data_IF_434745705959
#
_entry.id   IF_434745705959
#
_cell.length_a   1.000
_cell.length_b   1.000
_cell.length_c   1.000
_cell.angle_alpha   90.00
_cell.angle_beta   90.00
_cell.angle_gamma   90.00
#
_symmetry.space_group_name_H-M   'P 1'
#
loop_
_entity.id
_entity.type
_entity.pdbx_description
1 polymer ?
#
# COMPACT_ATOMS: atom_id res chain seq x y z
N UNK A 1 0.33 1.36 24.32
CA UNK A 1 -0.15 2.47 22.97
C UNK A 1 0.43 2.50 21.33
N UNK A 2 0.47 2.84 20.66
CA UNK A 2 0.69 2.50 19.30
C UNK A 2 1.42 1.44 18.99
N UNK A 3 2.59 1.10 20.06
CA UNK A 3 4.19 0.74 19.18
C UNK A 3 3.75 -0.36 20.75
N UNK A 4 2.83 -0.94 21.51
CA UNK A 4 2.91 -1.51 22.18
C UNK A 4 3.56 -2.91 21.84
N UNK A 5 2.73 -3.29 20.82
CA UNK A 5 2.68 -4.94 20.47
C UNK A 5 3.31 -6.07 20.73
N UNK A 6 4.50 -5.35 20.99
CA UNK A 6 5.94 -6.59 20.77
C UNK A 6 6.31 -6.47 22.60
N UNK A 7 5.50 -5.74 23.60
CA UNK A 7 5.32 -6.00 25.12
C UNK A 7 4.59 -7.04 25.29
N UNK A 8 4.07 -7.09 26.78
CA UNK A 8 3.53 -7.65 27.60
C UNK A 8 1.68 -7.59 26.43
N UNK A 9 1.43 -6.33 26.23
CA UNK A 9 0.05 -6.15 25.53
C UNK A 9 0.35 -7.28 24.79
N UNK A 10 1.12 -7.65 24.03
CA UNK A 10 1.46 -8.79 22.88
C UNK A 10 0.74 -9.97 23.45
N UNK A 11 0.84 -10.21 25.10
CA UNK A 11 0.12 -11.47 25.71
C UNK A 11 -0.58 -12.10 24.40
N UNK A 12 -1.55 -11.81 24.16
CA UNK A 12 -2.49 -12.66 23.08
C UNK A 12 -2.67 -12.91 21.88
N UNK A 13 -1.36 -12.40 21.78
CA UNK A 13 -0.55 -12.84 20.23
C UNK A 13 -0.10 -14.38 20.32
N UNK A 14 1.03 -14.48 21.69
CA UNK A 14 1.46 -15.48 21.68
C UNK A 14 0.88 -16.43 22.27
N UNK A 15 -0.36 -16.66 23.21
CA UNK A 15 -1.47 -17.12 23.48
C UNK A 15 -2.00 -18.20 22.20
N UNK A 16 -2.41 -17.38 21.09
CA UNK A 16 -3.07 -17.35 19.56
C UNK A 16 -1.72 -18.57 19.11
N UNK A 17 -0.37 -17.79 18.92
CA UNK A 17 0.22 -18.72 17.87
C UNK A 17 1.30 -19.05 18.14
N UNK A 18 1.20 -18.75 19.95
CA UNK A 18 2.63 -19.85 20.63
C UNK A 18 3.71 -19.03 21.06
N UNK A 19 4.64 -19.15 21.91
CA UNK A 19 5.56 -18.16 22.12
C UNK A 19 6.78 -18.29 21.14
N UNK A 20 7.14 -19.28 20.43
CA UNK A 20 7.99 -19.46 19.45
C UNK A 20 7.87 -18.85 18.15
N UNK A 21 6.52 -18.61 17.54
CA UNK A 21 6.18 -17.67 16.21
C UNK A 21 6.43 -15.91 17.35
N UNK A 22 5.59 -15.88 18.29
CA UNK A 22 5.78 -14.68 18.81
C UNK A 22 7.23 -13.88 19.00
N UNK A 23 8.44 -14.80 19.58
CA UNK A 23 9.66 -14.54 19.61
C UNK A 23 10.27 -14.80 17.83
N UNK A 24 9.61 -15.08 16.85
CA UNK A 24 9.80 -14.88 15.50
C UNK A 24 9.39 -13.80 14.97
N UNK A 25 8.38 -12.87 15.40
CA UNK A 25 7.88 -11.66 14.86
C UNK A 25 8.49 -10.46 15.99
N UNK A 26 9.00 -10.53 16.71
CA UNK A 26 9.93 -9.60 17.83
C UNK A 26 11.42 -9.78 17.06
N UNK A 27 12.04 -10.68 16.17
CA UNK A 27 13.13 -11.27 15.71
C UNK A 27 12.74 -10.31 14.35
N UNK A 28 11.67 -10.46 13.42
CA UNK A 28 11.68 -10.17 12.02
C UNK A 28 12.08 -8.48 12.53
N UNK A 29 10.70 -7.88 13.80
CA UNK A 29 11.23 -6.55 13.74
C UNK A 29 12.59 -6.01 14.10
N UNK A 30 13.16 -6.50 15.01
CA UNK A 30 14.62 -6.61 15.30
C UNK A 30 15.44 -6.45 14.27
N UNK A 31 15.33 -7.49 12.93
CA UNK A 31 16.22 -7.47 11.66
C UNK A 31 15.85 -5.74 11.08
N UNK A 32 14.28 -5.43 11.11
CA UNK A 32 14.45 -4.27 10.74
C UNK A 32 14.93 -3.05 11.20
N UNK A 33 15.12 -3.04 12.38
CA UNK A 33 16.00 -2.34 13.45
C UNK A 33 17.25 -2.01 12.99
N UNK A 34 17.94 -3.15 13.10
CA UNK A 34 19.28 -3.36 12.60
C UNK A 34 19.34 -2.57 11.14
N UNK A 35 18.31 -3.35 10.21
CA UNK A 35 18.56 -2.06 9.04
C UNK A 35 18.48 -0.22 8.61
N UNK A 36 17.14 -0.72 9.39
CA UNK A 36 17.11 0.82 9.66
C UNK A 36 18.25 2.21 10.12
N UNK A 37 19.16 0.97 11.70
CA UNK A 37 20.48 1.92 12.26
C UNK A 37 21.69 1.63 11.21
N UNK A 38 21.58 0.83 10.27
CA UNK A 38 23.09 0.81 9.90
C UNK A 38 23.46 0.67 8.20
N UNK A 39 22.14 0.02 7.54
CA UNK A 39 21.91 0.90 6.03
C UNK A 39 22.21 2.40 5.80
N UNK A 40 23.30 2.88 4.68
CA UNK A 40 23.05 3.67 4.30
C UNK A 40 22.10 4.44 3.55
N UNK A 41 22.01 5.68 3.49
CA UNK A 41 20.52 6.28 3.99
C UNK A 41 19.75 5.92 2.38
N UNK A 42 20.59 5.88 1.36
CA UNK A 42 19.92 5.26 0.07
C UNK A 42 19.87 4.08 -0.52
N UNK A 43 20.17 2.93 0.37
CA UNK A 43 19.86 1.68 0.66
C UNK A 43 18.94 1.64 1.90
N UNK A 44 17.96 2.77 2.68
CA UNK A 44 17.70 1.92 3.97
C UNK A 44 15.85 2.50 3.24
N UNK A 45 15.61 1.10 3.22
CA UNK A 45 14.19 1.00 3.06
C UNK A 45 13.05 2.09 4.27
N UNK A 46 13.18 1.93 5.32
CA UNK A 46 12.26 3.16 5.93
C UNK A 46 12.34 4.63 5.74
N UNK A 47 13.69 4.68 5.10
CA UNK A 47 13.94 6.39 4.99
C UNK A 47 13.70 6.85 3.36
N UNK A 48 14.12 6.01 2.96
CA UNK A 48 13.56 5.97 0.88
C UNK A 48 12.02 6.25 1.36
N UNK A 49 10.85 5.08 1.96
CA UNK A 49 9.53 5.01 1.98
C UNK A 49 9.32 6.76 2.53
N UNK A 50 9.83 7.19 3.78
CA UNK A 50 9.40 8.28 4.37
C UNK A 50 9.94 9.53 3.41
N UNK A 51 10.94 9.76 2.65
CA UNK A 51 10.71 10.40 2.00
C UNK A 51 10.07 10.89 0.41
N UNK A 52 9.63 10.01 0.10
CA UNK A 52 8.49 9.36 -0.80
C UNK A 52 7.69 9.83 -0.59
N UNK A 53 7.13 9.66 0.65
CA UNK A 53 5.50 10.13 1.44
C UNK A 53 6.09 11.89 1.53
N UNK A 54 7.18 12.57 2.37
CA UNK A 54 7.39 13.85 2.33
C UNK A 54 7.42 14.43 1.13
N UNK A 55 7.70 14.04 -0.13
CA UNK A 55 7.50 14.35 -1.69
C UNK A 55 6.46 14.61 -1.94
N UNK A 56 5.31 13.51 -1.81
CA UNK A 56 4.36 13.60 -2.40
C UNK A 56 3.60 14.12 -1.67
N UNK A 57 3.52 14.12 -0.51
CA UNK A 57 3.01 14.80 0.58
C UNK A 57 2.81 16.64 0.56
N UNK A 58 4.40 17.36 0.57
CA UNK A 58 4.95 18.87 0.74
C UNK A 58 5.05 19.16 -0.52
N UNK A 59 5.30 17.94 -1.68
CA UNK A 59 5.84 19.08 -2.81
C UNK A 59 4.70 19.27 -4.19
N UNK A 60 3.77 17.79 -3.87
CA UNK A 60 2.51 17.69 -4.94
C UNK A 60 1.71 17.36 -4.11
N UNK A 61 1.04 17.85 -2.67
CA UNK A 61 -0.33 18.14 -1.88
C UNK A 61 -1.29 17.07 -1.62
N UNK A 62 -0.76 15.63 -1.49
CA UNK A 62 -1.19 14.36 -1.53
C UNK A 62 -1.45 14.35 -0.07
N UNK A 63 -2.87 14.78 0.33
CA UNK A 63 -3.51 14.74 2.14
C UNK A 63 -3.41 13.40 2.48
N UNK A 64 -3.51 11.96 1.70
CA UNK A 64 -3.58 10.84 1.75
C UNK A 64 -2.57 9.57 1.37
N UNK A 65 -2.96 8.23 2.35
CA UNK A 65 -1.49 7.49 1.51
C UNK A 65 -2.52 6.37 2.04
N UNK A 66 -2.29 5.36 0.69
CA UNK A 66 -3.20 4.50 0.52
C UNK A 66 -2.45 3.08 0.96
N UNK A 67 -2.50 2.14 1.89
CA UNK A 67 -2.11 0.65 2.40
C UNK A 67 -2.75 -0.02 1.39
N UNK A 68 -2.45 -1.07 0.75
CA UNK A 68 -3.09 -1.95 -0.29
C UNK A 68 -2.67 -3.23 -0.15
N UNK A 69 -2.43 -3.87 0.82
CA UNK A 69 -2.23 -5.29 1.34
C UNK A 69 -3.20 -6.56 0.02
N UNK A 70 -2.25 -7.14 -0.68
CA UNK A 70 -3.17 -8.53 -1.06
C UNK A 70 -2.66 -9.35 -0.39
N UNK A 71 -3.06 -9.52 0.41
CA UNK A 71 -3.44 -10.62 1.22
C UNK A 71 -4.77 -11.10 2.44
N UNK A 72 -5.31 -11.48 2.81
CA UNK A 72 -6.58 -11.45 3.12
C UNK A 72 -6.88 -11.33 5.22
N UNK A 73 -5.22 -12.13 5.46
CA UNK A 73 -4.97 -12.14 6.66
C UNK A 73 -4.48 -10.72 7.39
N UNK A 74 -4.01 -9.93 5.90
CA UNK A 74 -3.58 -8.85 6.53
C UNK A 74 -4.76 -7.42 6.25
N UNK A 75 -6.33 -8.25 6.46
CA UNK A 75 -7.26 -6.66 6.25
C UNK A 75 -7.00 -5.73 7.28
N UNK A 76 -6.89 -6.35 8.47
CA UNK A 76 -6.46 -4.82 9.59
C UNK A 76 -5.11 -4.15 9.51
N UNK A 77 -4.38 -4.37 8.76
CA UNK A 77 -2.78 -3.53 8.50
C UNK A 77 -3.07 -2.07 7.83
N UNK A 78 -3.72 -2.04 6.92
CA UNK A 78 -4.75 -0.64 7.32
C UNK A 78 -4.64 0.21 8.75
N UNK A 79 -5.59 -0.40 9.00
CA UNK A 79 -6.32 0.09 10.18
C UNK A 79 -5.28 -0.11 11.23
N UNK A 80 -4.61 -0.45 11.10
CA UNK A 80 -4.09 -0.56 12.78
C UNK A 80 -2.49 0.78 12.25
N UNK A 81 -1.91 0.85 10.99
CA UNK A 81 -1.33 1.98 10.82
C UNK A 81 -2.02 3.69 9.94
N UNK A 82 -3.38 3.26 10.55
CA UNK A 82 -3.89 4.40 10.87
C UNK A 82 -4.09 5.38 12.06
N UNK A 83 -3.67 3.89 13.16
CA UNK A 83 -3.15 4.26 14.80
C UNK A 83 -1.99 5.23 14.86
N UNK A 84 -0.42 3.81 14.04
CA UNK A 84 0.41 4.35 14.02
C UNK A 84 0.86 5.33 13.20
N UNK A 85 0.69 5.97 12.22
CA UNK A 85 1.31 7.48 11.27
C UNK A 85 0.36 8.07 12.15
N UNK A 86 -1.35 8.36 11.77
CA UNK A 86 -2.18 9.59 12.48
C UNK A 86 -1.86 10.28 13.24
N UNK A 87 -1.66 9.11 14.41
CA UNK A 87 -1.71 9.16 16.38
C UNK A 87 -0.15 10.06 16.37
N UNK A 88 0.91 9.44 15.40
CA UNK A 88 1.87 9.92 15.64
C UNK A 88 2.35 11.76 14.95
N UNK A 89 2.08 11.87 13.55
CA UNK A 89 2.32 12.45 12.92
C UNK A 89 1.24 13.26 12.63
N UNK A 90 -0.37 13.34 12.92
CA UNK A 90 -0.76 14.57 12.94
C UNK A 90 -0.77 15.33 14.16
N UNK A 91 0.40 16.11 13.93
CA UNK A 91 0.83 17.07 14.41
C UNK A 91 0.84 18.24 13.96
N UNK A 92 0.84 19.87 14.17
CA UNK A 92 0.85 20.94 14.37
C UNK A 92 1.83 22.13 15.01
N UNK A 93 2.44 21.54 15.97
CA UNK A 93 3.41 21.95 16.67
C UNK A 93 4.86 21.72 16.49
N UNK A 94 6.22 21.80 16.03
CA UNK A 94 7.57 21.29 15.95
C UNK A 94 7.42 21.54 17.62
N UNK A 95 9.04 20.71 17.33
CA UNK A 95 9.84 20.96 18.64
C UNK A 95 10.41 21.90 19.55
N UNK A 96 10.39 23.52 18.82
CA UNK A 96 10.73 24.67 18.75
C UNK A 96 9.38 24.78 19.61
N UNK A 97 8.08 24.77 19.54
CA UNK A 97 6.83 24.90 20.01
C UNK A 97 6.20 25.73 19.53
N UNK A 98 7.12 26.47 17.74
CA UNK A 98 5.88 26.90 16.69
C UNK A 98 5.54 26.29 15.99
N UNK A 99 4.22 26.76 15.32
CA UNK A 99 3.04 26.17 14.55
C UNK A 99 3.98 25.67 12.88
N UNK A 100 4.17 24.33 12.70
CA UNK A 100 4.33 24.04 11.58
C UNK A 100 3.84 24.91 9.95
N UNK A 101 4.82 25.44 9.24
CA UNK A 101 4.11 25.97 7.89
C UNK A 101 3.80 25.12 6.77
N UNK A 102 4.27 23.63 7.18
CA UNK A 102 4.07 22.56 5.61
C UNK A 102 2.86 21.52 6.63
N UNK A 103 2.85 20.53 5.53
CA UNK A 103 2.36 19.74 5.56
C UNK A 103 2.32 18.34 6.78
N UNK A 104 1.83 17.98 7.80
CA UNK A 104 2.58 16.78 8.40
C UNK A 104 1.88 15.73 8.48
N UNK A 105 1.83 14.75 8.87
CA UNK A 105 1.15 13.41 8.50
C UNK A 105 0.03 13.09 7.79
N UNK A 106 0.13 12.19 6.76
CA UNK A 106 -0.97 12.14 5.92
C UNK A 106 -2.19 11.50 6.46
N UNK A 107 -3.53 11.17 5.90
CA UNK A 107 -4.71 10.37 6.49
C UNK A 107 -4.26 9.01 5.80
N UNK A 108 -4.31 8.70 6.68
CA UNK A 108 -3.88 6.70 6.46
C UNK A 108 -5.35 5.62 5.96
N UNK A 109 -5.21 4.79 4.66
CA UNK A 109 -6.24 4.42 4.93
C UNK A 109 -6.32 2.89 3.53
N UNK A 110 -7.39 2.26 3.73
CA UNK A 110 -7.19 1.34 2.57
C UNK A 110 -7.62 -0.25 2.93
N UNK A 111 -7.76 -1.28 2.36
CA UNK A 111 -8.29 -2.47 2.37
C UNK A 111 -7.68 -3.52 1.50
N UNK A 112 -8.07 -4.71 1.93
CA UNK A 112 -6.99 -5.58 1.01
C UNK A 112 -7.51 -6.12 -0.74
N UNK A 113 -6.62 -6.76 -1.48
CA UNK A 113 -6.74 -6.76 -2.56
C UNK A 113 -7.43 -7.86 -2.72
N UNK A 114 -8.42 -8.52 -3.94
CA UNK A 114 -8.78 -7.84 -4.60
C UNK A 114 -9.80 -6.44 -4.25
N UNK A 115 -10.85 -6.76 -2.73
CA UNK A 115 -11.93 -6.12 -2.47
C UNK A 115 -11.41 -4.70 -2.67
N UNK A 116 -10.73 -4.22 -2.59
CA UNK A 116 -10.52 -2.72 -2.44
C UNK A 116 -11.16 -2.22 -4.05
N UNK A 117 -10.15 -3.15 -5.44
CA UNK A 117 -10.16 -2.78 -6.04
C UNK A 117 -11.79 -2.52 -6.79
N UNK A 118 -12.93 -3.40 -6.29
CA UNK A 118 -14.01 -3.44 -6.54
C UNK A 118 -14.93 -2.23 -5.67
N UNK A 119 -14.20 -1.62 -5.08
CA UNK A 119 -14.65 -0.77 -4.04
C UNK A 119 -14.50 1.03 -4.30
N UNK A 120 -12.86 1.26 -4.59
CA UNK A 120 -12.71 2.63 -4.47
C UNK A 120 -11.17 2.87 -5.29
N UNK A 121 -10.84 1.83 -6.17
CA UNK A 121 -10.15 2.00 -7.27
C UNK A 121 -10.30 2.82 -8.43
N UNK A 122 -12.02 2.85 -8.80
CA UNK A 122 -12.33 4.00 -9.35
C UNK A 122 -11.72 4.79 -9.65
N UNK A 123 -11.97 5.75 -8.16
CA UNK A 123 -11.33 7.23 -7.72
C UNK A 123 -9.55 7.35 -7.76
N UNK A 124 -8.96 5.94 -7.48
CA UNK A 124 -7.81 6.18 -7.63
C UNK A 124 -7.28 6.29 -9.18
N UNK A 125 -7.97 5.81 -10.22
CA UNK A 125 -7.41 5.67 -11.72
C UNK A 125 -8.19 6.76 -12.00
N UNK A 126 -9.19 7.01 -11.89
CA UNK A 126 -10.00 8.22 -12.73
C UNK A 126 -10.77 9.42 -11.54
N UNK A 127 -10.38 9.48 -10.73
CA UNK A 127 -10.79 10.02 -9.52
C UNK A 127 -9.44 11.98 -9.91
N UNK A 128 -9.85 13.28 -9.38
CA UNK A 128 -9.09 14.14 -9.25
C UNK A 128 -7.98 14.25 -8.36
N UNK A 129 -7.97 13.22 -7.39
CA UNK A 129 -6.87 13.49 -6.21
C UNK A 129 -6.01 12.79 -6.50
N UNK A 130 -4.53 13.02 -5.91
CA UNK A 130 -3.26 12.24 -5.97
C UNK A 130 -3.30 11.99 -5.03
N UNK A 131 -3.21 10.18 -4.91
CA UNK A 131 -3.07 8.85 -4.27
C UNK A 131 -1.81 8.45 -4.21
N UNK A 132 -0.70 8.48 -3.44
CA UNK A 132 0.16 7.30 -2.94
C UNK A 132 -0.29 6.22 -2.52
N UNK A 133 0.16 4.76 -3.16
CA UNK A 133 -0.09 3.84 -2.88
C UNK A 133 0.69 2.81 -2.26
N UNK A 134 1.07 2.32 -1.20
CA UNK A 134 2.01 1.29 -1.21
C UNK A 134 1.03 -0.41 -1.48
N UNK A 135 1.31 -1.17 -2.63
CA UNK A 135 0.85 -2.61 -2.70
C UNK A 135 1.44 -3.40 -2.37
N UNK A 136 1.17 -4.39 -1.50
CA UNK A 136 1.85 -5.10 -0.64
C UNK A 136 1.40 -6.70 -0.78
N UNK A 137 2.55 -7.58 -1.17
CA UNK A 137 1.95 -8.95 -1.37
C UNK A 137 2.91 -9.88 -1.42
N UNK A 138 2.47 -10.93 -0.62
CA UNK A 138 3.48 -12.31 -0.53
C UNK A 138 3.44 -13.16 -1.75
N UNK A 139 4.71 -13.39 -2.16
CA UNK A 139 5.39 -14.64 -3.73
C UNK A 139 4.67 -15.81 -3.04
N UNK A 140 4.08 -16.22 -2.07
CA UNK A 140 3.74 -17.58 -1.17
C UNK A 140 2.52 -17.47 -0.55
N UNK A 141 1.49 -18.36 -0.76
CA UNK A 141 0.26 -18.43 -0.26
C UNK A 141 0.30 -19.12 0.90
N UNK A 142 -0.18 -18.96 2.07
CA UNK A 142 -0.74 -20.27 3.06
C UNK A 142 -1.23 -21.13 2.81
N UNK A 143 -2.49 -21.04 1.64
CA UNK A 143 -3.48 -21.90 1.25
C UNK A 143 -3.16 -21.42 -0.60
N UNK A 144 -2.44 -23.32 -0.88
CA UNK A 144 -2.16 -22.94 -2.07
C UNK A 144 -3.60 -23.85 -3.18
N UNK A 145 -4.44 -23.27 -3.01
CA UNK A 145 -5.69 -24.16 -3.47
C UNK A 145 -5.92 -24.05 -4.71
N UNK A 146 -6.44 -25.33 -4.95
CA UNK A 146 -6.35 -25.36 -7.02
C UNK A 146 -5.28 -25.45 -7.42
N UNK A 147 -4.00 -25.88 -6.96
CA UNK A 147 -3.06 -25.65 -7.71
C UNK A 147 -2.54 -24.59 -7.76
N UNK A 148 -2.52 -23.61 -6.62
CA UNK A 148 -1.93 -22.07 -6.84
C UNK A 148 -2.90 -21.34 -7.46
N UNK A 149 -3.74 -21.52 -8.28
CA UNK A 149 -4.35 -20.71 -9.26
C UNK A 149 -5.05 -19.15 -9.05
N UNK A 150 -5.54 -19.54 -7.78
CA UNK A 150 -6.35 -18.46 -7.19
C UNK A 150 -5.28 -17.05 -6.63
N UNK A 151 -4.05 -17.79 -5.88
CA UNK A 151 -2.83 -17.49 -5.75
C UNK A 151 -2.03 -16.45 -6.96
N UNK A 152 -2.07 -16.81 -7.98
CA UNK A 152 -1.47 -16.60 -9.47
C UNK A 152 -2.26 -15.42 -10.11
N UNK A 153 -3.46 -15.44 -10.02
CA UNK A 153 -5.03 -14.75 -9.88
C UNK A 153 -4.43 -13.28 -9.45
N UNK A 154 -4.20 -13.63 -8.11
CA UNK A 154 -4.14 -12.25 -6.75
C UNK A 154 -2.83 -11.69 -7.66
N UNK A 155 -1.84 -12.31 -7.95
CA UNK A 155 -0.84 -11.57 -8.25
C UNK A 155 -0.87 -10.80 -9.49
N UNK A 156 -1.59 -11.58 -10.24
CA UNK A 156 -1.36 -10.84 -11.88
C UNK A 156 -2.73 -9.52 -11.66
N UNK A 157 -3.31 -9.52 -10.61
CA UNK A 157 -4.14 -8.58 -10.22
C UNK A 157 -3.31 -7.50 -9.48
N UNK A 158 -2.74 -7.90 -8.28
CA UNK A 158 -1.63 -6.76 -7.77
C UNK A 158 -0.75 -5.93 -8.93
N UNK A 159 0.01 -7.13 -9.79
CA UNK A 159 0.92 -6.78 -10.77
C UNK A 159 0.29 -5.40 -11.98
N UNK A 160 -1.07 -5.98 -12.22
CA UNK A 160 -1.50 -5.44 -13.29
C UNK A 160 -2.50 -3.86 -12.56
N UNK A 161 -2.60 -3.88 -11.31
CA UNK A 161 -3.29 -2.27 -10.71
C UNK A 161 -1.99 -1.44 -10.87
N UNK A 162 -1.03 -1.67 -10.14
CA UNK A 162 0.42 -0.59 -10.24
C UNK A 162 0.48 -0.31 -11.83
N UNK A 163 0.86 -1.39 -12.86
CA UNK A 163 1.03 -1.13 -14.30
C UNK A 163 0.26 -0.33 -14.81
N UNK A 164 -1.19 -0.36 -14.76
CA UNK A 164 -2.18 0.44 -15.24
C UNK A 164 -2.66 1.59 -14.67
N UNK A 165 -1.96 2.02 -13.12
CA UNK A 165 -1.79 3.12 -12.61
C UNK A 165 -0.29 4.40 -13.53
N UNK A 166 0.76 3.35 -13.23
CA UNK A 166 1.51 4.13 -14.36
C UNK A 166 0.93 4.43 -15.56
N UNK A 167 0.69 3.34 -16.75
CA UNK A 167 0.44 3.40 -18.07
C UNK A 167 -0.33 4.45 -18.65
N UNK A 168 -1.73 4.07 -17.92
CA UNK A 168 -3.02 4.54 -18.15
C UNK A 168 -3.23 3.79 -19.31
N UNK A 169 -4.33 4.58 -20.00
CA UNK A 169 -4.80 4.25 -21.45
C UNK A 169 -5.31 5.42 -22.78
N UNK A 170 -4.72 5.95 -23.53
CA UNK A 170 -4.81 6.63 -24.30
C UNK A 170 -6.00 6.59 -24.95
N UNK A 171 -6.62 7.65 -25.42
CA UNK A 171 -7.79 7.90 -26.31
C UNK A 171 -7.92 7.15 -27.36
N UNK A 172 -6.45 6.75 -28.13
CA UNK A 172 -6.27 6.64 -29.60
C UNK A 172 -6.84 5.02 -29.15
N UNK A 173 -5.80 4.81 -27.96
CA UNK A 173 -5.58 3.06 -27.30
C UNK A 173 -7.66 2.29 -27.51
N UNK A 174 -8.44 3.65 -26.09
CA UNK A 174 -9.66 3.43 -26.14
C UNK A 174 -10.42 3.03 -27.28
N UNK A 175 -10.37 4.23 -28.19
CA UNK A 175 -11.09 4.32 -29.19
C UNK A 175 -11.04 2.75 -29.75
N UNK A 176 -9.66 2.40 -30.21
CA UNK A 176 -9.40 1.01 -31.13
C UNK A 176 -10.14 0.00 -30.40
N UNK A 177 -10.23 -0.27 -28.99
CA UNK A 177 -10.66 -0.85 -28.50
C UNK A 177 -12.46 -0.82 -28.24
N UNK A 178 -13.26 0.10 -28.67
CA UNK A 178 -14.41 0.37 -28.90
C UNK A 178 -14.94 -0.08 -30.34
N UNK A 179 -13.86 0.06 -31.51
CA UNK A 179 -13.88 0.48 -32.58
C UNK A 179 -13.95 -1.42 -32.83
N UNK A 180 -13.48 -2.26 -32.44
CA UNK A 180 -12.92 -3.10 -32.51
C UNK A 180 -14.41 -4.36 -31.58
N UNK A 181 -14.71 -3.48 -30.84
CA UNK A 181 -16.23 -3.99 -29.50
C UNK A 181 -17.39 -4.03 -30.87
N UNK A 182 -17.61 -3.33 -32.40
CA UNK A 182 -18.35 -3.39 -33.04
C UNK A 182 -19.93 -2.14 -32.51
N UNK A 183 -19.22 -1.04 -31.59
CA UNK A 183 -20.09 -0.05 -31.32
C UNK A 183 -19.47 1.12 -32.55
N UNK A 184 -20.87 1.67 -32.81
CA UNK A 184 -21.57 2.61 -33.64
C UNK A 184 -20.43 3.53 -33.30
N UNK A 185 -19.86 4.89 -34.69
CA UNK A 185 -19.24 5.63 -34.12
C UNK A 185 -19.33 6.89 -33.83
N UNK A 186 -21.19 7.32 -33.26
CA UNK A 186 -21.75 8.47 -32.73
C UNK A 186 -21.69 7.72 -31.21
N UNK A 187 -21.61 6.45 -30.90
CA UNK A 187 -21.71 5.96 -29.60
C UNK A 187 -20.65 6.08 -28.47
N UNK A 188 -19.32 5.71 -29.59
CA UNK A 188 -18.29 5.69 -29.66
C UNK A 188 -17.22 7.24 -29.02
N UNK A 189 -17.57 8.16 -30.11
CA UNK A 189 -17.77 9.80 -29.51
C UNK A 189 -18.55 9.81 -27.97
N UNK A 190 -19.46 9.51 -27.77
CA UNK A 190 -20.00 10.10 -26.49
C UNK A 190 -19.13 9.08 -25.59
N UNK A 191 -18.74 7.82 -25.81
CA UNK A 191 -18.27 7.03 -24.83
C UNK A 191 -16.72 7.30 -24.15
N UNK A 192 -15.98 7.45 -25.45
CA UNK A 192 -14.28 7.91 -25.46
C UNK A 192 -13.70 8.33 -23.94
N UNK A 193 -14.16 9.88 -23.86
CA UNK A 193 -13.95 10.25 -23.12
C UNK A 193 -13.64 9.15 -21.15
N UNK A 194 -15.02 8.97 -21.26
CA UNK A 194 -14.94 8.20 -19.88
C UNK A 194 -14.31 7.34 -19.76
N UNK A 195 -13.40 6.33 -21.51
CA UNK A 195 -12.58 5.40 -21.12
C UNK A 195 -11.11 5.61 -21.40
N UNK A 196 -11.04 6.81 -21.27
CA UNK A 196 -9.42 7.28 -20.73
C UNK A 196 -8.95 7.04 -19.28
N UNK A 197 -7.96 6.58 -19.12
CA UNK A 197 -6.86 6.37 -18.11
C UNK A 197 -5.64 7.37 -18.19
N UNK A 198 -5.79 8.58 -17.39
CA UNK A 198 -4.44 9.45 -17.30
C UNK A 198 -2.92 8.58 -17.22
N UNK A 199 -3.31 7.73 -16.34
CA UNK A 199 -1.71 7.24 -15.65
C UNK A 199 -1.14 8.53 -14.84
N UNK A 200 -0.10 8.13 -15.08
CA UNK A 200 0.83 9.06 -14.36
C UNK A 200 0.71 9.04 -12.85
N UNK A 201 -0.26 7.75 -11.68
CA UNK A 201 -0.12 7.87 -10.60
C UNK A 201 0.90 6.79 -9.80
N UNK A 202 1.76 7.46 -8.85
CA UNK A 202 2.92 7.29 -7.99
C UNK A 202 2.18 5.42 -6.85
N UNK A 203 3.11 4.59 -7.14
CA UNK A 203 2.94 2.96 -6.38
C UNK A 203 3.99 2.53 -5.92
N UNK A 204 4.41 2.23 -4.61
CA UNK A 204 4.95 1.38 -4.06
C UNK A 204 4.50 0.07 -4.46
N UNK A 205 5.53 -1.11 -4.49
CA UNK A 205 5.64 -1.89 -4.64
C UNK A 205 6.38 -3.51 -3.82
N UNK A 206 5.65 -3.41 -2.49
CA UNK A 206 6.76 -4.30 -1.69
C UNK A 206 6.27 -5.58 -1.54
N UNK A 207 7.40 -6.51 -1.91
CA UNK A 207 7.26 -7.86 -2.74
C UNK A 207 7.73 -8.42 -1.20
N UNK A 208 7.37 -9.74 -0.69
CA UNK A 208 7.96 -10.50 0.32
C UNK A 208 7.57 -11.95 -0.12
N UNK A 209 8.90 -12.52 0.58
CA UNK A 209 8.30 -14.59 -0.10
C UNK A 209 7.31 -14.68 0.41
N UNK A 210 6.55 -14.85 1.56
CA UNK A 210 5.41 -15.37 2.83
C UNK A 210 5.52 -14.29 3.78
N UNK A 211 4.15 -14.35 3.84
CA UNK A 211 3.80 -13.59 5.31
C UNK A 211 3.96 -14.59 6.63
N UNK A 212 4.99 -14.77 7.00
CA UNK A 212 5.36 -15.45 8.31
C UNK A 212 5.56 -14.79 9.90
N UNK A 213 5.27 -14.99 10.79
CA UNK A 213 5.77 -14.14 12.27
C UNK A 213 6.88 -13.04 11.43
N UNK A 214 7.87 -13.77 11.54
CA UNK A 214 9.33 -12.88 11.19
C UNK A 214 9.39 -11.66 10.20
N UNK A 215 8.23 -12.14 9.08
CA UNK A 215 8.18 -11.36 7.79
C UNK A 215 7.23 -9.84 8.21
N UNK A 216 6.05 -10.45 8.88
CA UNK A 216 4.93 -9.16 9.46
C UNK A 216 5.98 -8.67 10.41
N UNK A 217 6.51 -9.14 11.53
CA UNK A 217 7.34 -7.79 12.20
C UNK A 217 8.38 -7.34 11.68
N UNK A 218 8.68 -7.41 10.83
CA UNK A 218 9.83 -6.95 9.76
C UNK A 218 9.04 -5.21 8.82
N UNK A 219 7.80 -6.16 8.28
CA UNK A 219 6.58 -5.47 8.07
C UNK A 219 6.07 -4.05 8.72
N UNK A 220 6.12 -4.35 10.10
CA UNK A 220 5.52 -3.37 10.86
C UNK A 220 6.27 -2.39 11.50
N UNK A 221 7.79 -2.68 11.40
CA UNK A 221 9.18 -1.88 12.04
C UNK A 221 9.56 -1.20 11.17
N UNK A 222 8.86 -1.62 9.61
CA UNK A 222 9.69 -0.76 8.58
C UNK A 222 8.82 0.21 8.29
#
# INVERSE_FOLDING_TARGET
GRYSLWSAIGLSIALSVGFDNFEKLLDGASYMDQHFQTAPLEENAPVILALLGVWYSNMHGAETHALLPYDQYMHRFAAYFQQGDMESNGKYITRSGEEATYSTGPIVWGEPGTNGQHAFYQLIHQGTRLIPCDFIAPAQTHNPMAGGVHHKILLANFLAQTEALMKGKTSQQARAELEKSGMKEDAIVKILPHKVFKGNRPTNSIVVRKVTPFTLGALIAM
#
